data_IF_917741195788
#
_entry.id   IF_917741195788
#
_cell.length_a   1.000
_cell.length_b   1.000
_cell.length_c   1.000
_cell.angle_alpha   90.00
_cell.angle_beta   90.00
_cell.angle_gamma   90.00
#
_symmetry.space_group_name_H-M   'P 1'
#
loop_
_entity.id
_entity.type
_entity.pdbx_description
1 polymer ?
#
# COMPACT_ATOMS: atom_id res chain seq x y z
N UNK A 1 19.28 11.58 -23.31
CA UNK A 1 18.07 10.60 -24.05
C UNK A 1 18.22 11.05 -25.43
N UNK A 2 17.71 9.87 -26.45
CA UNK A 2 17.74 10.11 -28.05
C UNK A 2 16.11 11.17 -28.27
N UNK A 3 16.29 11.66 -29.23
CA UNK A 3 14.76 11.97 -29.39
C UNK A 3 13.77 11.07 -29.91
N UNK A 4 14.15 10.00 -29.81
CA UNK A 4 13.20 8.71 -30.32
C UNK A 4 12.93 8.27 -29.05
N UNK A 5 13.83 7.88 -28.13
CA UNK A 5 13.70 7.80 -26.66
C UNK A 5 12.46 8.86 -25.86
N UNK A 6 12.51 10.08 -26.68
CA UNK A 6 12.01 11.24 -26.08
C UNK A 6 10.36 10.79 -26.56
N UNK A 7 10.43 11.00 -28.37
CA UNK A 7 8.89 11.04 -28.75
C UNK A 7 8.30 9.41 -28.38
N UNK A 8 8.94 8.40 -27.66
CA UNK A 8 8.46 7.02 -27.14
C UNK A 8 7.54 7.34 -26.14
N UNK A 9 8.82 8.21 -25.35
CA UNK A 9 7.79 8.44 -23.39
C UNK A 9 6.53 9.38 -24.07
N UNK A 10 6.77 10.39 -24.77
CA UNK A 10 5.57 11.12 -25.31
C UNK A 10 4.37 10.71 -25.29
N UNK A 11 3.99 9.51 -26.94
CA UNK A 11 3.50 8.52 -26.78
C UNK A 11 2.87 8.11 -26.03
N UNK A 12 3.52 7.31 -25.14
CA UNK A 12 2.94 6.57 -23.79
C UNK A 12 2.29 7.72 -22.83
N UNK A 13 2.81 8.97 -22.75
CA UNK A 13 2.33 10.24 -21.85
C UNK A 13 0.95 10.24 -22.43
N UNK A 14 0.63 10.32 -23.51
CA UNK A 14 -0.68 10.88 -24.91
C UNK A 14 -1.68 9.52 -24.72
N UNK A 15 -1.25 8.55 -24.75
CA UNK A 15 -2.44 7.24 -24.46
C UNK A 15 -2.92 7.03 -23.15
N UNK A 16 -2.07 6.85 -22.19
CA UNK A 16 -2.27 7.43 -20.64
C UNK A 16 -3.15 8.24 -20.54
N UNK A 17 -3.32 9.73 -21.09
CA UNK A 17 -4.43 10.57 -20.85
C UNK A 17 -5.60 10.46 -21.50
N UNK A 18 -5.38 10.20 -22.33
CA UNK A 18 -6.38 9.72 -23.54
C UNK A 18 -7.89 8.74 -22.64
N UNK A 19 -6.86 7.65 -21.93
CA UNK A 19 -7.41 6.77 -21.12
C UNK A 19 -8.14 7.20 -20.03
N UNK A 20 -8.31 8.11 -19.18
CA UNK A 20 -8.33 9.04 -18.47
C UNK A 20 -7.38 9.08 -17.13
N UNK A 21 -6.58 7.95 -17.45
CA UNK A 21 -6.08 7.68 -16.15
C UNK A 21 -4.58 8.52 -16.04
N UNK A 22 -3.80 9.08 -14.90
CA UNK A 22 -3.11 9.79 -14.28
C UNK A 22 -2.08 9.73 -15.18
N UNK A 23 -0.88 10.48 -16.00
CA UNK A 23 -0.29 9.49 -17.06
C UNK A 23 1.31 10.06 -16.37
N UNK A 24 1.19 10.83 -15.14
CA UNK A 24 2.08 10.94 -14.09
C UNK A 24 2.35 9.74 -13.00
N UNK A 25 3.46 9.41 -13.08
CA UNK A 25 3.71 8.50 -11.76
C UNK A 25 3.76 9.15 -11.00
N UNK A 26 3.38 8.97 -9.67
CA UNK A 26 3.80 9.29 -8.54
C UNK A 26 5.06 9.28 -8.12
N UNK A 27 5.84 10.60 -8.00
CA UNK A 27 7.01 10.66 -7.34
C UNK A 27 7.47 9.83 -6.13
N UNK A 28 9.00 9.38 -6.31
CA UNK A 28 9.33 8.70 -5.29
C UNK A 28 9.35 9.32 -3.87
N UNK A 29 9.09 10.49 -3.78
CA UNK A 29 8.93 10.91 -2.80
C UNK A 29 7.10 11.32 -2.56
N UNK A 30 6.15 11.16 -3.18
CA UNK A 30 4.82 11.31 -3.06
C UNK A 30 4.44 9.59 -2.26
N UNK A 31 5.22 8.63 -3.39
CA UNK A 31 4.82 7.51 -2.95
C UNK A 31 5.54 7.06 -1.45
N UNK A 32 6.50 7.78 -0.78
CA UNK A 32 7.08 7.94 0.77
C UNK A 32 5.94 8.91 1.38
N UNK A 33 5.66 9.19 1.18
CA UNK A 33 4.29 10.17 1.89
C UNK A 33 3.22 9.83 2.02
N UNK A 34 3.19 8.59 1.20
CA UNK A 34 1.90 7.83 2.00
C UNK A 34 1.80 6.49 2.45
N UNK A 35 2.97 6.30 2.75
CA UNK A 35 3.77 4.72 3.14
C UNK A 35 3.54 5.07 4.56
N UNK A 36 2.57 4.27 5.41
CA UNK A 36 2.76 3.79 6.48
C UNK A 36 3.58 3.57 7.48
N UNK A 37 4.09 4.40 8.21
CA UNK A 37 5.30 4.15 9.33
C UNK A 37 5.47 2.60 9.82
N UNK A 38 3.91 1.74 10.19
CA UNK A 38 3.89 1.17 11.08
C UNK A 38 3.77 -0.28 9.46
N UNK A 39 4.50 -1.23 9.60
CA UNK A 39 4.39 -2.52 8.97
C UNK A 39 2.80 -3.63 9.99
N UNK A 40 2.80 -4.42 8.72
CA UNK A 40 1.01 -4.60 8.56
C UNK A 40 1.75 -5.56 9.97
N UNK A 41 2.63 -6.44 9.90
CA UNK A 41 2.90 -7.58 10.90
C UNK A 41 2.61 -6.69 12.34
N UNK A 42 2.86 -5.93 12.79
CA UNK A 42 3.13 -5.64 14.13
C UNK A 42 1.57 -4.98 14.74
N UNK A 43 0.62 -4.83 13.22
CA UNK A 43 -1.26 -4.64 13.39
C UNK A 43 -1.81 -5.90 13.66
N UNK A 44 -0.98 -7.10 12.83
CA UNK A 44 -1.54 -8.31 13.46
C UNK A 44 -1.34 -8.74 14.69
N UNK A 45 0.30 -8.57 15.34
CA UNK A 45 0.41 -9.12 16.64
C UNK A 45 -0.80 -8.09 17.65
N UNK A 46 -0.91 -6.76 17.50
CA UNK A 46 -1.45 -6.18 18.12
C UNK A 46 -3.16 -6.87 18.41
N UNK A 47 -3.55 -6.41 17.39
CA UNK A 47 -4.99 -7.32 16.99
C UNK A 47 -4.86 -8.63 17.60
N UNK A 48 -4.11 -9.54 17.45
CA UNK A 48 -3.95 -10.88 18.08
C UNK A 48 -3.81 -10.67 19.20
N UNK A 49 -3.13 -9.95 20.24
CA UNK A 49 -2.99 -9.49 21.31
C UNK A 49 -4.92 -9.04 22.30
N UNK A 50 -5.00 -8.49 21.18
CA UNK A 50 -6.21 -7.70 21.71
C UNK A 50 -7.29 -8.73 22.30
N UNK A 51 -7.77 -9.58 20.74
CA UNK A 51 -8.40 -10.08 20.22
C UNK A 51 -8.47 -11.92 21.51
N UNK A 52 -6.86 -12.12 21.16
CA UNK A 52 -6.67 -13.30 21.69
C UNK A 52 -6.94 -13.44 23.07
N UNK A 53 -6.43 -12.28 23.69
CA UNK A 53 -6.60 -12.02 25.56
C UNK A 53 -8.47 -12.47 25.50
N UNK A 54 -9.35 -12.24 25.08
CA UNK A 54 -10.75 -13.06 24.70
C UNK A 54 -10.50 -13.95 24.69
N UNK A 55 -10.39 -14.68 23.77
CA UNK A 55 -10.14 -16.38 23.64
C UNK A 55 -9.84 -16.55 24.80
N UNK A 56 -8.23 -16.64 25.15
CA UNK A 56 -7.67 -17.25 26.54
C UNK A 56 -8.96 -17.12 27.56
N UNK A 57 -9.70 -15.72 27.78
CA UNK A 57 -10.70 -15.50 29.05
C UNK A 57 -11.83 -16.84 28.41
N UNK A 58 -12.36 -16.53 27.35
CA UNK A 58 -13.42 -17.52 27.12
C UNK A 58 -13.07 -19.13 27.28
N UNK A 59 -11.81 -19.25 26.98
CA UNK A 59 -11.29 -20.68 27.07
C UNK A 59 -11.28 -20.88 28.58
N UNK A 60 -10.97 -20.06 29.96
CA UNK A 60 -10.79 -20.10 30.89
C UNK A 60 -12.00 -20.53 31.47
N UNK A 61 -13.36 -19.41 30.95
CA UNK A 61 -14.33 -19.33 31.17
C UNK A 61 -14.89 -20.74 31.17
N UNK A 62 -14.97 -21.30 30.26
CA UNK A 62 -15.42 -22.74 29.61
C UNK A 62 -14.67 -24.01 30.37
N UNK A 63 -13.13 -24.00 30.71
CA UNK A 63 -12.54 -25.15 30.58
C UNK A 63 -11.38 -25.13 31.88
N UNK A 64 -11.47 -23.76 32.75
CA UNK A 64 -11.52 -23.62 34.19
C UNK A 64 -12.33 -23.08 35.49
#
# INVERSE_FOLDING_TARGET
PTEFEIRQRNAKFAKAAASGKNPTHASRQEKLKHKSPVPLWILAVIIFVVVGGVFFELARLIFL
#
